data_IF_140689527883
#
_entry.id   IF_140689527883
#
_cell.length_a   1.000
_cell.length_b   1.000
_cell.length_c   1.000
_cell.angle_alpha   90.00
_cell.angle_beta   90.00
_cell.angle_gamma   90.00
#
_symmetry.space_group_name_H-M   'P 1'
#
loop_
_entity.id
_entity.type
_entity.pdbx_description
1 polymer ?
#
# COMPACT_ATOMS: atom_id res chain seq x y z
N UNK A 1 -0.22 55.74 36.26
CA UNK A 1 0.06 54.64 35.63
C UNK A 1 -1.07 53.66 35.65
N UNK A 2 -1.87 53.82 34.51
CA UNK A 2 -3.18 53.18 33.64
C UNK A 2 -2.94 53.52 32.35
N UNK A 3 -2.47 52.11 31.53
CA UNK A 3 -2.44 52.18 30.03
C UNK A 3 -1.57 50.77 29.46
N UNK A 4 -1.00 49.88 30.44
CA UNK A 4 -0.76 48.58 30.69
C UNK A 4 -1.34 47.29 30.47
N UNK A 5 -2.66 47.56 30.71
CA UNK A 5 -3.96 46.33 30.44
C UNK A 5 -4.50 46.13 29.28
N UNK A 6 -3.84 46.96 27.88
CA UNK A 6 -4.35 46.87 27.06
C UNK A 6 -3.74 45.76 25.44
N UNK A 7 -2.52 45.55 26.13
CA UNK A 7 -1.21 45.18 24.76
C UNK A 7 -1.55 43.64 25.70
N UNK A 8 -2.15 43.11 26.25
CA UNK A 8 -2.53 41.77 26.49
C UNK A 8 -3.86 41.31 26.11
N UNK A 9 -4.90 41.64 25.44
CA UNK A 9 -5.97 41.39 24.90
C UNK A 9 -5.55 41.32 23.29
N UNK A 10 -4.67 41.98 22.73
CA UNK A 10 -4.64 41.41 21.19
C UNK A 10 -3.77 39.96 21.08
N UNK A 11 -2.93 39.56 21.59
CA UNK A 11 -2.27 38.02 21.49
C UNK A 11 -3.05 37.14 21.73
N UNK A 12 -4.72 37.16 21.63
CA UNK A 12 -5.51 35.64 21.72
C UNK A 12 -6.40 35.84 20.28
N UNK A 13 -6.05 36.86 19.27
CA UNK A 13 -6.68 36.63 17.97
C UNK A 13 -5.68 36.62 16.63
N UNK A 14 -4.99 35.34 17.07
CA UNK A 14 -3.47 35.00 16.09
C UNK A 14 -3.96 33.48 16.19
N UNK A 15 -4.53 32.63 16.73
CA UNK A 15 -4.32 31.29 16.33
C UNK A 15 -4.40 31.23 14.71
N UNK A 16 -3.42 30.46 14.63
CA UNK A 16 -3.34 30.23 12.77
C UNK A 16 -4.21 29.03 12.76
N UNK A 17 -4.89 29.26 12.03
CA UNK A 17 -5.83 28.77 11.49
C UNK A 17 -5.61 26.87 11.13
N UNK A 18 -6.72 26.45 11.01
CA UNK A 18 -7.19 24.76 10.38
C UNK A 18 -5.53 23.77 11.09
N UNK A 19 -5.55 23.25 12.32
CA UNK A 19 -5.80 22.03 11.81
C UNK A 19 -6.94 20.94 11.96
N UNK A 20 -7.85 21.11 11.03
CA UNK A 20 -9.05 19.98 10.76
C UNK A 20 -7.90 18.64 10.78
N UNK A 21 -7.92 17.80 11.36
CA UNK A 21 -7.49 16.63 11.92
C UNK A 21 -8.70 15.98 11.25
N UNK A 22 -9.19 16.17 9.98
CA UNK A 22 -10.18 15.10 9.28
C UNK A 22 -9.26 13.61 9.06
N UNK A 23 -9.69 12.98 9.98
CA UNK A 23 -9.04 11.46 9.59
C UNK A 23 -9.21 10.96 8.60
N UNK A 24 -8.31 10.95 7.54
CA UNK A 24 -8.22 10.77 6.22
C UNK A 24 -8.80 8.94 6.14
N UNK A 25 -9.69 9.32 5.26
CA UNK A 25 -10.34 7.63 5.27
C UNK A 25 -10.01 7.18 4.13
N UNK A 26 -9.32 6.03 4.60
CA UNK A 26 -8.65 4.75 3.50
C UNK A 26 -9.13 3.18 4.66
N UNK A 27 -9.65 3.20 3.67
CA UNK A 27 -10.63 1.68 3.78
C UNK A 27 -10.37 1.35 2.39
N UNK A 28 -9.33 -0.98 2.99
CA UNK A 28 -9.20 -1.55 2.70
C UNK A 28 -10.57 -2.23 2.50
N UNK A 29 -11.27 -3.20 1.54
CA UNK A 29 -12.07 -3.86 1.79
C UNK A 29 -11.94 -5.21 1.24
N UNK A 30 -11.21 -5.45 0.38
CA UNK A 30 -10.49 -6.48 0.08
C UNK A 30 -9.07 -6.83 -0.18
N UNK A 31 -8.59 -7.55 0.06
CA UNK A 31 -7.47 -7.75 0.12
C UNK A 31 -7.15 -9.76 0.21
N UNK A 32 -7.41 -9.97 -1.36
CA UNK A 32 -7.14 -11.62 -1.85
C UNK A 32 -5.70 -12.13 -2.45
N UNK A 33 -4.88 -12.99 -1.73
CA UNK A 33 -3.83 -13.12 -1.93
C UNK A 33 -3.93 -14.58 -2.77
N UNK A 34 -3.32 -15.09 -3.61
CA UNK A 34 -3.36 -16.51 -4.44
C UNK A 34 -1.99 -17.02 -5.01
N UNK A 35 -1.57 -17.92 -5.06
CA UNK A 35 -0.53 -18.69 -5.78
C UNK A 35 -1.07 -19.43 -7.54
N UNK A 36 -0.06 -19.07 -8.18
CA UNK A 36 -0.14 -19.52 -9.44
C UNK A 36 1.19 -20.21 -10.33
N UNK A 37 0.86 -21.33 -10.43
CA UNK A 37 2.61 -21.72 -11.67
C UNK A 37 2.09 -22.56 -12.63
N UNK A 38 3.46 -21.62 -13.11
CA UNK A 38 3.85 -22.56 -14.85
C UNK A 38 5.10 -23.13 -14.93
N UNK A 39 4.97 -24.33 -15.29
CA UNK A 39 6.27 -25.40 -15.54
C UNK A 39 7.08 -24.77 -17.30
N UNK A 40 7.90 -24.32 -16.98
CA UNK A 40 8.69 -23.89 -17.75
C UNK A 40 9.66 -24.54 -18.79
N UNK A 41 10.44 -25.65 -18.19
CA UNK A 41 11.33 -26.60 -18.80
C UNK A 41 12.01 -27.61 -17.42
N UNK A 42 11.73 -28.87 -17.85
CA UNK A 42 12.86 -29.72 -17.14
C UNK A 42 12.65 -29.62 -15.55
N UNK A 43 11.49 -29.37 -15.15
CA UNK A 43 11.94 -28.75 -13.88
C UNK A 43 12.30 -27.58 -13.32
N UNK A 44 12.14 -26.52 -14.22
CA UNK A 44 11.83 -25.19 -14.23
C UNK A 44 10.67 -24.48 -14.13
N UNK A 45 10.09 -23.73 -13.04
CA UNK A 45 8.95 -23.30 -12.62
C UNK A 45 9.03 -21.89 -12.48
N UNK A 46 7.83 -21.43 -12.78
CA UNK A 46 7.54 -19.75 -12.63
C UNK A 46 6.35 -19.66 -11.53
N UNK A 47 6.77 -18.99 -11.10
CA UNK A 47 5.41 -19.00 -9.56
C UNK A 47 5.01 -17.50 -10.08
N UNK A 48 3.96 -17.01 -9.50
CA UNK A 48 3.21 -16.31 -9.45
C UNK A 48 2.28 -15.66 -8.27
N UNK A 49 2.59 -14.76 -7.88
CA UNK A 49 2.07 -14.48 -6.47
C UNK A 49 1.38 -13.20 -6.99
N UNK A 50 -0.11 -13.52 -6.87
CA UNK A 50 -1.03 -12.45 -6.88
C UNK A 50 -1.62 -11.89 -5.58
N UNK A 51 -1.78 -10.61 -6.03
CA UNK A 51 -2.79 -9.58 -4.86
C UNK A 51 -3.45 -8.85 -5.52
N UNK A 52 -5.04 -9.44 -5.26
CA UNK A 52 -6.36 -8.21 -5.24
C UNK A 52 -6.60 -7.48 -4.54
N UNK A 53 -6.31 -6.05 -4.07
CA UNK A 53 -6.85 -4.78 -4.18
C UNK A 53 -7.93 -4.54 -4.11
N UNK A 54 -8.75 -3.50 -3.04
CA UNK A 54 -9.72 -3.25 -3.72
C UNK A 54 -9.88 -1.97 -2.09
N UNK A 55 -10.73 -1.11 -2.46
CA UNK A 55 -11.11 0.25 -1.28
C UNK A 55 -11.69 1.21 -1.83
N UNK A 56 -11.32 2.12 -0.74
CA UNK A 56 -11.73 3.68 -0.88
C UNK A 56 -10.45 4.23 -0.52
N UNK A 57 -10.07 5.73 -1.00
CA UNK A 57 -9.21 6.45 -0.07
C UNK A 57 -10.03 7.77 -0.24
N UNK A 58 -9.74 8.92 0.34
CA UNK A 58 -10.15 10.11 -0.27
C UNK A 58 -8.32 11.19 -0.53
N UNK A 59 -7.15 10.01 -0.40
CA UNK A 59 -6.08 10.49 -0.92
C UNK A 59 -5.71 11.50 -2.59
N UNK A 60 -5.24 12.23 -3.12
CA UNK A 60 -4.94 12.83 -4.23
C UNK A 60 -4.65 11.53 -5.02
N UNK A 61 -3.65 10.68 -4.26
CA UNK A 61 -3.42 9.74 -5.10
C UNK A 61 -2.75 8.56 -4.41
N UNK A 62 -3.03 7.01 -4.81
CA UNK A 62 -2.37 5.99 -4.01
C UNK A 62 -1.14 5.19 -5.40
N UNK A 63 -0.52 4.42 -3.89
CA UNK A 63 0.25 3.31 -5.43
C UNK A 63 0.56 2.30 -4.13
N UNK A 64 1.24 1.08 -4.39
CA UNK A 64 1.53 -0.10 -4.17
C UNK A 64 2.72 -0.18 -4.52
N UNK A 65 3.69 -0.67 -3.25
CA UNK A 65 4.97 -1.10 -3.57
C UNK A 65 5.03 -2.38 -2.99
N UNK A 66 5.46 -3.31 -3.84
CA UNK A 66 6.29 -4.41 -4.04
C UNK A 66 7.61 -5.10 -4.22
N UNK A 67 7.72 -5.73 -2.78
CA UNK A 67 9.28 -6.04 -2.54
C UNK A 67 9.38 -7.52 -3.07
N UNK A 68 10.37 -7.93 -4.15
CA UNK A 68 10.52 -8.94 -4.75
C UNK A 68 11.92 -9.49 -5.20
N UNK A 69 12.33 -10.00 -4.58
CA UNK A 69 14.05 -10.70 -4.75
C UNK A 69 14.87 -9.58 -4.47
N UNK A 70 14.76 -8.49 -3.89
CA UNK A 70 15.73 -7.15 -3.90
C UNK A 70 15.29 -6.27 -5.03
N UNK A 71 14.47 -5.79 -5.50
CA UNK A 71 13.90 -5.06 -6.54
C UNK A 71 12.67 -4.84 -5.74
N UNK A 72 12.27 -3.04 -5.88
CA UNK A 72 11.55 -2.61 -5.53
C UNK A 72 10.62 -2.21 -6.50
N UNK A 73 9.37 -2.20 -6.27
CA UNK A 73 8.92 -1.80 -7.43
C UNK A 73 6.97 -1.06 -7.01
N UNK A 74 6.92 0.47 -7.52
CA UNK A 74 6.14 0.99 -7.07
C UNK A 74 4.53 0.99 -8.13
N UNK A 75 3.48 1.11 -7.78
CA UNK A 75 2.70 0.80 -9.47
C UNK A 75 1.27 2.10 -8.64
N UNK A 76 1.57 3.33 -8.90
CA UNK A 76 0.48 3.78 -9.38
C UNK A 76 -0.60 3.67 -9.76
N UNK A 77 -1.67 3.25 -8.93
CA UNK A 77 -3.01 2.89 -8.66
C UNK A 77 -4.16 3.74 -9.36
N UNK A 78 -4.92 3.91 -10.47
CA UNK A 78 -6.50 4.63 -10.90
C UNK A 78 -7.44 5.46 -9.91
N UNK A 79 -7.76 6.16 -9.40
CA UNK A 79 -8.97 6.21 -8.49
C UNK A 79 -9.75 6.76 -9.50
N UNK A 80 -11.16 5.70 -9.39
CA UNK A 80 -12.34 6.34 -9.98
C UNK A 80 -12.97 6.62 -8.69
N UNK A 81 -13.16 7.55 -8.56
CA UNK A 81 -14.05 8.59 -7.74
C UNK A 81 -13.92 8.37 -6.18
N UNK A 82 -12.72 8.09 -5.96
CA UNK A 82 -12.09 7.78 -4.53
C UNK A 82 -11.92 6.45 -4.28
N UNK A 83 -12.73 5.34 -5.41
CA UNK A 83 -12.27 3.93 -5.76
C UNK A 83 -11.17 3.81 -6.08
N UNK A 84 -10.54 2.43 -5.38
CA UNK A 84 -9.46 1.85 -6.27
C UNK A 84 -9.81 0.27 -6.42
N UNK A 85 -8.97 -0.15 -7.22
CA UNK A 85 -9.07 -1.69 -7.74
C UNK A 85 -7.83 -2.35 -8.64
N UNK A 86 -7.04 -3.00 -8.58
CA UNK A 86 -6.15 -3.21 -8.34
C UNK A 86 -5.82 -4.95 -8.69
N UNK A 87 -4.91 -5.17 -9.80
CA UNK A 87 -4.57 -6.59 -9.20
C UNK A 87 -2.73 -6.75 -9.82
N UNK A 88 -2.00 -6.74 -8.69
CA UNK A 88 -0.53 -6.79 -9.06
C UNK A 88 0.05 -8.52 -8.72
N UNK A 89 1.18 -8.50 -9.44
CA UNK A 89 1.48 -10.28 -9.82
C UNK A 89 3.19 -9.49 -9.92
N UNK A 90 3.89 -10.73 -8.26
CA UNK A 90 4.95 -10.43 -8.20
C UNK A 90 5.62 -11.91 -8.80
N UNK A 91 6.80 -12.16 -9.67
CA UNK A 91 7.07 -13.42 -10.44
C UNK A 91 8.75 -13.68 -10.08
N UNK A 92 8.58 -14.92 -9.29
CA UNK A 92 9.82 -15.63 -9.10
C UNK A 92 9.76 -16.51 -10.40
N UNK A 93 10.78 -17.34 -10.11
CA UNK A 93 11.72 -18.67 -11.32
C UNK A 93 12.41 -19.55 -10.30
N UNK A 94 11.72 -21.05 -10.19
CA UNK A 94 12.43 -21.38 -9.18
C UNK A 94 12.49 -22.84 -9.87
N UNK A 95 13.38 -23.87 -9.09
CA UNK A 95 13.37 -24.97 -9.59
C UNK A 95 12.52 -26.06 -8.45
N UNK A 96 12.12 -27.13 -9.10
CA UNK A 96 11.44 -27.96 -8.18
C UNK A 96 11.93 -28.25 -7.21
N UNK A 97 12.68 -28.36 -6.79
CA UNK A 97 13.28 -28.94 -5.12
C UNK A 97 13.43 -27.96 -4.44
N UNK A 98 13.38 -26.55 -5.44
CA UNK A 98 13.35 -25.11 -4.54
C UNK A 98 12.45 -24.21 -4.64
N UNK A 99 11.27 -24.94 -4.37
CA UNK A 99 9.79 -23.89 -4.14
C UNK A 99 9.51 -23.17 -3.21
N UNK A 100 9.81 -21.59 -3.69
CA UNK A 100 9.65 -20.56 -3.20
C UNK A 100 8.48 -21.08 -1.48
N UNK A 101 8.41 -20.76 0.09
CA UNK A 101 7.31 -20.64 0.71
C UNK A 101 8.04 -19.14 1.41
N UNK A 102 7.12 -18.39 1.39
CA UNK A 102 7.03 -17.02 2.33
C UNK A 102 5.98 -16.51 2.23
N UNK A 103 6.49 -15.06 3.03
CA UNK A 103 5.13 -13.86 3.39
C UNK A 103 5.94 -13.31 2.69
N UNK A 104 5.01 -12.33 1.54
CA UNK A 104 5.69 -11.60 0.60
C UNK A 104 4.47 -9.88 1.73
N UNK A 105 5.26 -8.63 1.53
CA UNK A 105 4.92 -7.60 2.37
C UNK A 105 4.93 -6.27 0.71
N UNK A 106 3.78 -5.69 1.38
CA UNK A 106 3.93 -4.56 0.53
C UNK A 106 3.25 -3.65 1.06
N UNK A 107 3.55 -2.82 0.63
CA UNK A 107 3.44 -1.11 0.90
C UNK A 107 2.21 -0.35 0.05
N UNK A 108 1.20 0.15 1.00
CA UNK A 108 0.22 0.88 0.77
C UNK A 108 0.56 2.55 0.89
N UNK A 109 0.82 3.11 -0.18
CA UNK A 109 1.16 4.88 0.22
C UNK A 109 -0.27 5.49 -0.45
N UNK A 110 -0.44 6.47 0.22
CA UNK A 110 -1.83 7.19 0.14
C UNK A 110 -0.78 8.39 0.41
N UNK A 111 -1.19 9.72 -1.14
CA UNK A 111 -0.63 10.84 -0.81
C UNK A 111 -1.34 11.91 -0.78
N UNK A 112 -0.94 13.04 -0.18
CA UNK A 112 -2.26 14.31 0.27
C UNK A 112 -1.42 15.04 -0.26
N UNK A 113 -0.89 15.57 -1.41
CA UNK A 113 -0.13 16.51 -2.20
C UNK A 113 1.25 16.79 -1.77
N UNK A 114 1.60 17.07 -0.57
CA UNK A 114 3.28 17.19 0.29
C UNK A 114 3.09 16.28 1.29
N UNK A 115 2.29 15.15 1.63
CA UNK A 115 2.70 14.29 2.71
C UNK A 115 2.15 12.90 1.97
N UNK A 116 2.40 11.92 2.75
CA UNK A 116 2.23 10.40 2.59
C UNK A 116 1.99 9.86 3.70
N UNK A 117 0.79 8.86 4.07
CA UNK A 117 0.85 7.62 4.51
C UNK A 117 0.78 6.75 4.13
N UNK A 118 1.77 5.95 5.03
CA UNK A 118 1.96 4.49 4.50
C UNK A 118 1.56 3.51 5.40
N UNK A 119 0.52 2.31 4.48
CA UNK A 119 0.13 1.58 5.81
C UNK A 119 0.81 -0.18 4.93
N UNK A 120 1.23 -1.15 6.05
CA UNK A 120 1.81 -2.48 5.34
C UNK A 120 0.96 -3.22 5.26
N UNK A 121 0.51 -4.12 4.39
CA UNK A 121 0.25 -5.45 4.30
C UNK A 121 0.86 -6.59 4.07
N UNK A 122 0.64 -7.51 4.99
CA UNK A 122 1.24 -8.96 4.97
C UNK A 122 0.41 -10.08 4.60
N UNK A 123 1.26 -10.80 3.35
CA UNK A 123 0.39 -12.02 3.05
C UNK A 123 0.46 -12.92 3.98
N UNK A 124 -0.30 -13.91 3.79
CA UNK A 124 -0.47 -15.09 4.94
C UNK A 124 1.15 -16.27 4.16
N UNK A 125 0.72 -17.09 4.87
CA UNK A 125 2.42 -17.92 4.31
C UNK A 125 1.75 -18.23 2.85
N UNK A 126 2.73 -18.19 1.74
CA UNK A 126 2.01 -18.23 0.81
C UNK A 126 2.93 -19.59 0.15
N UNK A 127 2.56 -20.78 -0.34
CA UNK A 127 3.21 -22.20 -0.65
C UNK A 127 3.13 -21.64 -2.63
N UNK A 128 3.28 -22.31 -3.42
CA UNK A 128 3.27 -22.98 -4.69
C UNK A 128 2.84 -24.35 -4.73
N UNK A 129 1.79 -24.59 -5.52
CA UNK A 129 1.40 -26.24 -5.67
C UNK A 129 1.31 -26.31 -6.63
N UNK A 130 2.84 -27.42 -7.17
CA UNK A 130 3.07 -28.09 -8.20
C UNK A 130 2.00 -28.54 -8.61
N UNK A 131 1.49 -29.04 -9.57
CA UNK A 131 0.41 -30.31 -9.64
C UNK A 131 1.44 -31.45 -10.15
N UNK A 132 0.90 -32.58 -9.82
CA UNK A 132 1.50 -33.70 -10.28
C UNK A 132 1.10 -34.26 -11.45
#
# INVERSE_FOLDING_TARGET
>A
MKNLFFLLAFSLVLLPGCWDSSEQTCQVWVEEWYTTVEQVSGGLYRGYVWLHLSGETDAAAFSVMTYEGGVEREYFVPLNDNEFSVDLVITSVYDAGAVPSGSYSTELRFYTGTESRVEYLQSPNLSFVIPC
#
